data_IF_189265527771
#
_entry.id   IF_189265527771
#
_cell.length_a   1.000
_cell.length_b   1.000
_cell.length_c   1.000
_cell.angle_alpha   90.00
_cell.angle_beta   90.00
_cell.angle_gamma   90.00
#
_symmetry.space_group_name_H-M   'P 1'
#
loop_
_entity.id
_entity.type
_entity.pdbx_description
1 polymer ?
#
# COMPACT_ATOMS: atom_id res chain seq x y z
N UNK A 1 -51.34 -7.20 45.57
CA UNK A 1 -50.53 -5.83 46.84
C UNK A 1 -49.33 -5.57 46.36
N UNK A 2 -49.24 -4.84 45.59
CA UNK A 2 -48.41 -3.95 44.98
C UNK A 2 -46.86 -4.47 43.99
N UNK A 3 -46.82 -4.57 43.32
CA UNK A 3 -46.01 -3.00 42.13
C UNK A 3 -44.03 -3.04 42.72
N UNK A 4 -43.50 -3.17 41.79
CA UNK A 4 -42.79 -2.00 41.33
C UNK A 4 -41.79 -2.33 40.14
N UNK A 5 -41.60 -1.25 39.17
CA UNK A 5 -41.13 -1.40 38.00
C UNK A 5 -39.49 -1.10 38.28
N UNK A 6 -38.82 -1.95 37.69
CA UNK A 6 -37.78 -1.14 37.73
C UNK A 6 -36.80 -1.31 36.38
N UNK A 7 -36.67 -0.64 35.20
CA UNK A 7 -36.12 -0.13 34.43
C UNK A 7 -34.88 0.19 34.11
N UNK A 8 -33.81 -0.90 33.56
CA UNK A 8 -32.78 -0.78 33.14
C UNK A 8 -32.58 -0.29 31.66
N UNK A 9 -32.02 0.43 31.95
CA UNK A 9 -31.70 1.27 30.46
C UNK A 9 -29.67 1.41 29.90
N UNK A 10 -29.69 0.35 29.40
CA UNK A 10 -28.30 -0.07 28.73
C UNK A 10 -27.67 0.90 27.83
N UNK A 11 -26.97 1.65 28.22
CA UNK A 11 -26.48 2.73 27.53
C UNK A 11 -25.38 1.93 26.63
N UNK A 12 -25.82 1.87 25.60
CA UNK A 12 -24.91 1.07 24.42
C UNK A 12 -23.55 2.09 24.44
N UNK A 13 -22.32 1.75 24.53
CA UNK A 13 -21.03 2.56 24.49
C UNK A 13 -20.81 2.44 23.25
N UNK A 14 -20.53 3.69 22.78
CA UNK A 14 -19.79 4.27 21.52
C UNK A 14 -18.79 4.23 21.84
N UNK A 15 -17.99 2.89 20.48
CA UNK A 15 -16.38 2.74 20.46
C UNK A 15 -15.96 4.02 19.75
N UNK A 16 -15.33 5.06 20.36
CA UNK A 16 -14.73 5.51 19.42
C UNK A 16 -13.73 5.26 18.92
N UNK A 17 -13.57 5.05 17.50
CA UNK A 17 -12.65 4.92 16.89
C UNK A 17 -11.87 6.16 16.55
N UNK A 18 -10.54 5.65 17.21
CA UNK A 18 -9.77 6.94 17.10
C UNK A 18 -8.48 6.73 15.81
N UNK A 19 -9.09 7.63 15.20
CA UNK A 19 -8.80 8.05 13.77
C UNK A 19 -7.16 8.37 14.14
N UNK A 20 -6.11 8.04 14.46
CA UNK A 20 -4.96 8.22 13.97
C UNK A 20 -4.20 8.91 13.00
N UNK A 21 -4.47 10.32 13.35
CA UNK A 21 -3.89 11.50 12.14
C UNK A 21 -2.20 11.01 12.37
N UNK A 22 -1.80 9.77 11.54
CA UNK A 22 -0.60 9.64 11.06
C UNK A 22 0.00 10.88 10.58
N UNK A 23 1.32 11.11 11.33
CA UNK A 23 2.11 12.60 11.18
C UNK A 23 2.81 12.17 9.60
N UNK A 24 2.79 12.80 8.98
CA UNK A 24 3.21 12.66 7.48
C UNK A 24 4.42 13.52 7.72
N UNK A 25 5.74 12.14 7.87
CA UNK A 25 6.94 12.72 7.70
C UNK A 25 7.89 11.89 7.73
N UNK A 26 7.71 10.68 7.79
CA UNK A 26 8.92 9.52 7.60
C UNK A 26 8.81 8.56 6.50
N UNK A 27 10.07 8.29 5.70
CA UNK A 27 10.31 7.32 4.48
C UNK A 27 10.24 6.36 5.69
N UNK A 28 9.78 5.47 6.18
CA UNK A 28 10.14 4.36 6.90
C UNK A 28 9.37 3.56 5.81
N UNK A 29 11.06 2.62 5.37
CA UNK A 29 10.42 1.35 4.95
C UNK A 29 9.46 0.45 5.12
N UNK A 30 8.65 0.79 6.20
CA UNK A 30 7.74 -0.16 6.37
C UNK A 30 6.25 -0.22 5.64
N UNK A 31 6.14 1.34 4.86
CA UNK A 31 5.35 1.36 4.15
C UNK A 31 5.70 0.61 2.89
N UNK A 32 6.41 0.15 2.46
CA UNK A 32 7.19 -0.92 1.44
C UNK A 32 6.86 -2.45 1.37
N UNK A 33 6.57 -2.61 2.56
CA UNK A 33 6.69 -4.57 3.20
C UNK A 33 5.09 -4.11 2.42
N UNK A 34 5.30 -5.45 1.69
CA UNK A 34 3.61 -6.01 1.67
C UNK A 34 2.99 -5.97 2.83
N UNK A 35 1.69 -5.69 2.82
CA UNK A 35 0.63 -6.80 3.88
C UNK A 35 1.01 -7.75 3.98
N UNK A 36 0.64 -8.42 5.04
CA UNK A 36 0.43 -9.63 5.40
C UNK A 36 0.19 -10.73 4.27
N UNK A 37 0.79 -11.11 3.36
CA UNK A 37 -0.01 -12.35 2.85
C UNK A 37 0.70 -13.33 3.16
N UNK A 38 -0.23 -14.20 3.53
CA UNK A 38 0.07 -15.53 3.85
C UNK A 38 0.79 -16.28 3.01
N UNK A 39 2.08 -17.38 3.58
CA UNK A 39 3.00 -17.75 3.01
C UNK A 39 4.33 -17.18 3.07
N UNK A 40 6.08 -17.33 2.09
CA UNK A 40 6.92 -17.26 2.50
C UNK A 40 7.08 -16.09 1.97
N UNK A 41 7.69 -15.06 2.24
CA UNK A 41 7.85 -13.52 1.93
C UNK A 41 9.73 -13.11 1.59
N UNK A 42 9.77 -12.85 0.36
CA UNK A 42 11.58 -12.81 0.29
C UNK A 42 11.65 -11.16 -0.28
N UNK A 43 11.94 -10.18 0.77
CA UNK A 43 12.16 -8.72 0.13
C UNK A 43 13.34 -8.48 -0.12
N UNK A 44 13.93 -8.13 -1.35
CA UNK A 44 15.42 -7.21 -1.44
C UNK A 44 15.15 -5.52 -1.55
N UNK A 45 15.56 -5.20 -1.12
CA UNK A 45 15.75 -3.46 -1.38
C UNK A 45 16.67 -2.86 -1.21
N UNK A 46 17.08 -1.50 -2.10
CA UNK A 46 18.11 -1.07 -2.19
C UNK A 46 17.70 0.59 -2.03
N UNK A 47 18.36 1.52 -1.45
CA UNK A 47 18.22 2.59 -1.06
C UNK A 47 19.27 3.88 -1.77
N UNK A 48 18.98 4.83 -2.32
CA UNK A 48 20.18 5.91 -2.69
C UNK A 48 19.91 7.42 -1.79
N UNK A 49 20.55 7.90 -1.75
CA UNK A 49 20.16 9.27 -0.88
C UNK A 49 21.04 9.96 -1.69
N UNK A 50 20.70 11.49 -2.08
CA UNK A 50 22.09 12.38 -2.44
C UNK A 50 20.97 13.95 -2.07
N UNK A 51 22.57 14.44 -1.62
CA UNK A 51 21.82 15.98 -1.18
C UNK A 51 23.20 17.02 -1.55
N UNK A 52 22.82 17.87 -1.90
CA UNK A 52 23.90 18.74 -2.76
C UNK A 52 23.18 20.32 -2.80
N UNK A 53 24.37 21.26 -2.21
CA UNK A 53 23.95 22.34 -2.53
C UNK A 53 25.00 23.53 -2.77
N UNK A 54 24.58 24.13 -4.06
CA UNK A 54 25.54 25.04 -4.76
C UNK A 54 25.26 26.38 -4.71
N UNK A 55 26.43 27.32 -4.24
CA UNK A 55 26.64 28.94 -3.86
C UNK A 55 25.81 28.95 -2.90
N UNK A 56 24.75 28.31 -2.11
CA UNK A 56 24.10 28.72 -1.07
C UNK A 56 22.56 29.34 -1.84
N UNK A 57 22.04 28.57 -2.79
CA UNK A 57 20.95 29.64 -3.97
C UNK A 57 20.52 28.31 -4.15
N UNK A 58 20.85 27.24 -4.33
CA UNK A 58 20.09 25.72 -4.86
C UNK A 58 20.72 25.02 -3.66
N UNK A 59 19.51 24.33 -3.39
CA UNK A 59 19.45 23.08 -2.73
C UNK A 59 19.06 21.61 -3.08
N UNK A 60 19.66 20.80 -3.48
CA UNK A 60 19.11 19.58 -3.90
C UNK A 60 19.44 18.44 -3.22
N UNK A 61 17.87 17.85 -2.88
CA UNK A 61 17.92 16.33 -2.52
C UNK A 61 16.92 15.46 -2.89
N UNK A 62 17.71 14.10 -3.29
CA UNK A 62 16.76 12.99 -4.13
C UNK A 62 17.39 11.70 -3.22
N UNK A 63 15.79 10.77 -3.47
CA UNK A 63 15.99 9.58 -2.92
C UNK A 63 15.65 8.64 -3.46
N UNK A 64 15.85 7.80 -3.89
CA UNK A 64 15.61 6.47 -4.97
C UNK A 64 15.35 5.83 -4.01
N UNK A 65 14.40 4.62 -4.04
CA UNK A 65 14.12 3.21 -3.28
C UNK A 65 13.42 2.41 -3.91
N UNK A 66 14.22 1.29 -4.64
CA UNK A 66 13.30 -0.12 -5.29
C UNK A 66 13.55 -1.15 -4.09
N UNK A 67 12.62 -2.22 -3.75
CA UNK A 67 12.46 -3.28 -3.46
C UNK A 67 11.89 -4.39 -4.37
N UNK A 68 12.23 -4.97 -4.31
CA UNK A 68 11.86 -6.71 -4.73
C UNK A 68 11.33 -7.62 -3.63
N UNK A 69 9.95 -8.00 -4.15
CA UNK A 69 9.57 -9.04 -3.06
C UNK A 69 8.83 -10.11 -4.14
N UNK A 70 9.00 -11.19 -3.04
CA UNK A 70 8.79 -12.11 -3.85
C UNK A 70 7.99 -12.98 -2.75
N UNK A 71 6.87 -13.59 -3.39
CA UNK A 71 5.68 -14.50 -2.24
C UNK A 71 5.66 -16.15 -2.71
N UNK A 72 5.84 -16.53 -2.15
CA UNK A 72 5.69 -18.16 -2.11
C UNK A 72 4.36 -18.42 -1.21
N UNK A 73 3.14 -19.01 -1.67
CA UNK A 73 2.18 -19.47 -1.09
C UNK A 73 1.97 -21.02 -1.38
N UNK A 74 1.50 -21.73 -0.65
CA UNK A 74 1.09 -22.94 -1.17
C UNK A 74 0.51 -23.04 0.10
N UNK A 75 -1.05 -23.74 -0.56
CA UNK A 75 -2.23 -24.03 0.60
C UNK A 75 -3.07 -25.55 0.12
N UNK A 76 -3.62 -25.79 1.41
CA UNK A 76 -4.05 -27.23 1.25
C UNK A 76 -5.52 -27.02 1.85
N UNK A 77 -6.08 -27.22 1.24
CA UNK A 77 -7.84 -27.11 1.78
C UNK A 77 -8.41 -28.83 2.15
N UNK A 78 -8.95 -29.37 2.97
CA UNK A 78 -9.37 -30.45 3.12
C UNK A 78 -11.01 -30.07 3.61
N UNK A 79 -11.99 -30.59 3.66
CA UNK A 79 -13.72 -30.63 3.50
C UNK A 79 -14.61 -31.40 3.72
N UNK A 80 -15.04 -31.90 4.73
CA UNK A 80 -15.93 -32.98 4.69
C UNK A 80 -17.15 -32.25 4.75
N UNK A 81 -18.03 -32.49 3.39
CA UNK A 81 -19.19 -32.30 3.73
C UNK A 81 -20.47 -33.41 4.02
N UNK A 82 -21.32 -33.09 5.24
CA UNK A 82 -21.98 -34.94 5.58
C UNK A 82 -23.25 -34.77 4.93
N UNK A 83 -23.96 -34.88 3.91
CA UNK A 83 -25.29 -34.94 3.58
C UNK A 83 -25.96 -36.58 3.75
N UNK A 84 -27.21 -36.12 3.97
CA UNK A 84 -28.10 -37.30 4.53
C UNK A 84 -27.42 -38.82 3.95
N UNK A 85 -27.72 -39.20 2.74
CA UNK A 85 -27.56 -40.08 2.33
C UNK A 85 -25.70 -40.51 2.32
N UNK A 86 -24.80 -39.95 1.91
CA UNK A 86 -23.41 -39.97 1.56
C UNK A 86 -22.74 -38.68 1.64
N UNK A 87 -21.19 -38.91 2.28
CA UNK A 87 -20.52 -37.75 2.48
C UNK A 87 -19.77 -37.41 1.45
N UNK A 88 -19.73 -36.05 1.04
CA UNK A 88 -18.57 -35.88 -0.06
C UNK A 88 -17.38 -35.36 0.57
N UNK A 89 -15.94 -35.60 -0.01
CA UNK A 89 -14.76 -35.11 0.42
C UNK A 89 -14.13 -33.97 -0.56
N UNK A 90 -14.13 -32.48 -0.25
CA UNK A 90 -13.08 -31.82 -1.59
C UNK A 90 -12.11 -31.86 -0.49
N UNK A 91 -10.82 -32.12 -1.91
CA UNK A 91 -9.50 -31.82 -1.22
C UNK A 91 -8.95 -30.83 -2.52
N UNK A 92 -8.37 -29.81 -1.88
CA UNK A 92 -8.09 -28.63 -2.50
C UNK A 92 -6.35 -28.78 -2.89
N UNK A 93 -5.64 -28.29 -3.11
CA UNK A 93 -3.73 -28.07 -3.33
C UNK A 93 -4.33 -26.72 -4.29
N UNK A 94 -3.00 -25.16 -3.97
CA UNK A 94 -3.17 -24.25 -4.43
C UNK A 94 -1.58 -23.96 -3.98
N UNK A 95 -0.95 -23.43 -5.46
CA UNK A 95 0.23 -22.90 -5.56
C UNK A 95 0.38 -21.41 -5.71
N UNK A 96 0.83 -20.66 -5.44
CA UNK A 96 0.75 -19.13 -5.76
C UNK A 96 2.27 -18.67 -5.66
N UNK A 97 2.49 -17.77 -6.49
CA UNK A 97 4.09 -17.19 -6.52
C UNK A 97 3.61 -16.22 -7.50
N UNK A 98 3.75 -14.90 -6.90
CA UNK A 98 4.03 -13.52 -6.95
C UNK A 98 5.30 -12.78 -7.17
N UNK A 99 5.41 -11.45 -7.36
CA UNK A 99 6.18 -11.41 -7.82
C UNK A 99 6.08 -9.58 -7.70
N UNK A 100 6.70 -8.30 -6.86
CA UNK A 100 6.08 -7.20 -6.55
C UNK A 100 7.67 -6.42 -6.46
N UNK A 101 7.48 -5.45 -7.93
CA UNK A 101 8.68 -4.84 -7.62
C UNK A 101 8.38 -3.28 -7.32
N UNK A 102 9.48 -2.08 -6.83
CA UNK A 102 8.46 -0.96 -6.32
C UNK A 102 9.73 -0.13 -6.61
N UNK A 103 9.29 0.81 -7.47
CA UNK A 103 10.00 2.08 -7.45
C UNK A 103 10.11 3.09 -7.00
N UNK A 104 10.57 3.89 -6.21
CA UNK A 104 10.01 5.36 -5.88
C UNK A 104 11.14 5.79 -5.96
N UNK A 105 10.91 7.02 -6.33
CA UNK A 105 11.56 8.45 -6.38
C UNK A 105 11.13 9.88 -5.74
N UNK A 106 11.91 10.44 -4.72
CA UNK A 106 12.04 11.59 -4.20
C UNK A 106 12.87 12.65 -4.43
N UNK A 107 12.42 13.97 -4.92
CA UNK A 107 13.35 15.11 -5.04
C UNK A 107 12.82 16.26 -4.34
N UNK A 108 13.26 17.10 -4.14
CA UNK A 108 13.13 18.69 -3.33
C UNK A 108 14.31 19.29 -3.91
N UNK A 109 13.85 20.66 -4.48
CA UNK A 109 14.78 21.62 -5.16
C UNK A 109 14.24 22.89 -4.51
N UNK A 110 15.02 23.26 -3.43
CA UNK A 110 14.96 24.59 -3.19
C UNK A 110 16.27 25.83 -3.89
N UNK A 111 15.18 26.79 -4.16
CA UNK A 111 16.10 27.26 -5.31
C UNK A 111 15.82 29.17 -5.07
N UNK A 112 16.86 29.90 -4.41
CA UNK A 112 16.69 31.38 -4.11
C UNK A 112 17.17 31.89 -4.70
N UNK A 113 15.91 32.38 -6.11
CA UNK A 113 16.66 33.14 -6.73
C UNK A 113 17.23 34.42 -6.68
N UNK A 114 16.31 35.51 -5.38
CA UNK A 114 17.56 36.57 -5.02
C UNK A 114 16.75 36.52 -3.56
N UNK A 115 16.89 37.33 -2.65
CA UNK A 115 16.93 37.75 -1.89
C UNK A 115 15.17 37.68 -1.02
N UNK A 116 14.52 38.03 -1.98
CA UNK A 116 13.32 38.06 -1.80
C UNK A 116 12.20 37.28 -2.69
N UNK A 117 12.74 36.19 -3.56
CA UNK A 117 12.17 35.38 -4.48
C UNK A 117 12.56 34.18 -4.07
N UNK A 118 11.44 32.64 -3.75
CA UNK A 118 12.70 31.72 -3.69
C UNK A 118 11.22 30.79 -4.79
N UNK A 119 11.73 29.42 -4.96
CA UNK A 119 11.01 28.15 -5.54
C UNK A 119 11.37 27.14 -4.91
N UNK A 120 10.38 26.35 -4.23
CA UNK A 120 10.50 24.85 -3.69
C UNK A 120 9.85 24.09 -5.15
N UNK A 121 10.20 23.04 -5.34
CA UNK A 121 9.83 21.94 -6.22
C UNK A 121 10.25 20.90 -5.26
N UNK A 122 8.92 19.70 -5.37
CA UNK A 122 9.30 18.58 -4.59
C UNK A 122 8.38 17.55 -5.92
N UNK A 123 8.60 16.91 -6.68
CA UNK A 123 8.69 15.78 -7.33
C UNK A 123 8.83 14.63 -7.33
N UNK A 124 7.63 13.59 -6.87
CA UNK A 124 7.64 12.53 -6.06
C UNK A 124 7.12 11.13 -7.15
N UNK A 125 7.57 10.51 -7.76
CA UNK A 125 7.21 9.50 -8.57
C UNK A 125 7.04 7.93 -7.96
N UNK A 126 6.45 7.01 -7.97
CA UNK A 126 6.25 5.47 -7.68
C UNK A 126 5.85 4.90 -8.93
N UNK A 127 6.30 3.57 -9.21
CA UNK A 127 5.92 2.90 -10.01
C UNK A 127 6.25 1.19 -9.49
N UNK A 128 4.53 0.66 -8.98
CA UNK A 128 4.59 -0.51 -9.08
C UNK A 128 4.31 -1.60 -10.03
N UNK A 129 5.29 -2.95 -10.13
CA UNK A 129 4.96 -3.79 -11.19
C UNK A 129 4.53 -5.06 -10.08
N UNK A 130 3.18 -5.72 -10.31
CA UNK A 130 3.16 -7.05 -9.80
C UNK A 130 3.01 -8.16 -11.29
N UNK A 131 3.68 -9.11 -11.09
CA UNK A 131 3.39 -10.65 -11.91
C UNK A 131 3.19 -11.57 -10.80
N UNK A 132 2.15 -12.33 -10.88
CA UNK A 132 1.10 -13.01 -10.23
C UNK A 132 0.75 -14.43 -10.52
N UNK A 133 1.37 -15.26 -10.75
CA UNK A 133 0.66 -16.82 -11.04
C UNK A 133 0.11 -18.01 -9.90
N UNK A 134 -0.92 -18.21 -10.22
CA UNK A 134 -1.50 -18.98 -9.07
C UNK A 134 -2.08 -20.21 -9.88
N UNK A 135 -2.14 -21.07 -9.37
CA UNK A 135 -2.61 -22.83 -9.68
C UNK A 135 -3.23 -23.94 -8.72
N UNK A 136 -4.30 -23.80 -8.98
CA UNK A 136 -5.11 -24.59 -8.11
C UNK A 136 -5.68 -25.96 -8.50
N UNK A 137 -5.71 -27.05 -8.36
CA UNK A 137 -6.28 -27.91 -8.10
C UNK A 137 -7.44 -28.82 -7.08
N UNK A 138 -8.43 -28.81 -7.84
CA UNK A 138 -9.31 -29.52 -6.76
C UNK A 138 -10.23 -30.64 -7.25
N UNK A 139 -10.52 -31.69 -5.82
CA UNK A 139 -10.60 -32.60 -6.66
C UNK A 139 -12.19 -32.89 -5.73
N UNK A 140 -13.67 -33.28 -6.12
CA UNK A 140 -14.02 -34.12 -4.82
C UNK A 140 -14.98 -35.56 -5.20
N UNK A 141 -14.47 -36.28 -3.93
CA UNK A 141 -15.15 -37.65 -4.10
C UNK A 141 -16.01 -37.73 -3.41
N UNK A 142 -16.77 -38.94 -3.45
CA UNK A 142 -17.51 -39.36 -2.30
C UNK A 142 -16.93 -40.79 -1.54
N UNK A 143 -17.74 -41.09 -1.01
CA UNK A 143 -17.72 -42.43 0.39
C UNK A 143 -17.08 -43.43 -0.06
N UNK A 144 -17.49 -43.51 -1.24
CA UNK A 144 -17.06 -44.61 -2.27
C UNK A 144 -16.06 -44.57 -2.71
N UNK A 145 -15.28 -43.42 -2.53
CA UNK A 145 -14.20 -43.19 -3.92
C UNK A 145 -14.40 -42.26 -5.60
N UNK A 146 -15.75 -42.73 -5.65
CA UNK A 146 -15.99 -42.38 -7.14
C UNK A 146 -16.13 -40.19 -6.86
N UNK A 147 -15.23 -40.03 -8.24
CA UNK A 147 -14.66 -38.40 -8.21
C UNK A 147 -16.40 -38.56 -9.08
N UNK A 148 -16.27 -37.07 -8.28
CA UNK A 148 -17.62 -36.33 -8.49
C UNK A 148 -17.43 -34.99 -9.51
N UNK A 149 -16.20 -34.50 -9.42
CA UNK A 149 -15.44 -33.31 -9.76
C UNK A 149 -14.29 -33.09 -9.94
N UNK A 150 -13.72 -32.60 -10.70
CA UNK A 150 -11.88 -32.53 -11.05
C UNK A 150 -12.05 -30.61 -11.34
N UNK A 151 -10.98 -30.04 -10.70
CA UNK A 151 -11.12 -28.71 -11.33
C UNK A 151 -9.34 -28.47 -11.52
N UNK A 152 -9.07 -27.93 -12.36
CA UNK A 152 -7.84 -27.55 -13.04
C UNK A 152 -7.96 -25.49 -13.17
N UNK A 153 -7.15 -24.89 -12.35
CA UNK A 153 -7.34 -23.33 -12.45
C UNK A 153 -5.59 -23.12 -13.08
N UNK A 154 -5.77 -22.41 -13.80
CA UNK A 154 -4.30 -21.92 -14.22
C UNK A 154 -4.66 -20.33 -14.03
N UNK A 155 -4.14 -19.26 -13.40
CA UNK A 155 -4.23 -17.87 -13.34
C UNK A 155 -3.23 -17.25 -13.39
N UNK A 156 -2.84 -15.98 -14.51
CA UNK A 156 -1.44 -15.63 -14.39
C UNK A 156 -2.15 -13.71 -14.41
N UNK A 157 -1.70 -13.53 -14.06
CA UNK A 157 -2.19 -11.54 -14.10
C UNK A 157 -0.53 -10.81 -13.79
N UNK A 158 -0.82 -9.56 -14.80
CA UNK A 158 0.92 -8.65 -14.80
C UNK A 158 -0.22 -7.22 -14.51
N UNK A 159 0.29 -6.82 -13.41
CA UNK A 159 -0.46 -5.18 -12.89
C UNK A 159 1.24 -4.74 -13.03
N UNK A 160 0.67 -3.14 -13.10
CA UNK A 160 1.61 -2.21 -12.95
C UNK A 160 0.38 -0.76 -12.78
N UNK A 161 1.60 -0.41 -11.59
CA UNK A 161 0.91 1.25 -11.62
C UNK A 161 1.58 2.10 -11.28
N UNK A 162 1.49 3.68 -11.67
CA UNK A 162 2.68 4.45 -11.63
C UNK A 162 1.70 5.70 -10.45
N UNK A 163 2.10 6.46 -10.07
CA UNK A 163 1.90 7.67 -9.44
C UNK A 163 2.75 8.80 -9.71
N UNK A 164 2.30 9.84 -9.99
CA UNK A 164 3.54 11.36 -10.33
C UNK A 164 2.72 12.04 -9.61
N UNK A 165 3.35 12.68 -8.65
CA UNK A 165 2.77 13.96 -7.38
C UNK A 165 3.92 15.11 -7.64
N UNK A 166 3.49 16.07 -8.09
CA UNK A 166 4.76 17.71 -7.67
C UNK A 166 4.17 18.45 -7.00
N UNK A 167 4.44 19.24 -6.21
CA UNK A 167 4.41 20.10 -5.73
C UNK A 167 5.56 21.36 -6.01
N UNK A 168 4.79 22.92 -6.21
CA UNK A 168 5.62 23.88 -6.67
C UNK A 168 5.23 24.83 -5.58
N UNK A 169 5.98 25.62 -5.12
CA UNK A 169 5.90 26.64 -4.01
C UNK A 169 6.96 27.64 -4.74
N UNK A 170 5.63 29.15 -4.93
CA UNK A 170 6.88 29.76 -4.72
C UNK A 170 6.39 30.99 -3.64
N UNK A 171 7.34 32.07 -3.25
CA UNK A 171 7.05 32.68 -2.17
C UNK A 171 7.77 34.04 -2.61
N UNK A 172 7.04 35.54 -2.53
CA UNK A 172 7.54 36.60 -3.02
C UNK A 172 8.02 37.22 -1.36
N UNK A 173 8.77 37.58 -1.07
CA UNK A 173 8.93 38.96 0.09
C UNK A 173 8.31 40.18 -0.07
N UNK A 174 8.46 41.53 0.20
CA UNK A 174 7.75 42.52 0.04
C UNK A 174 7.95 43.45 1.14
N UNK A 175 9.32 44.69 0.37
CA UNK A 175 9.85 45.46 1.31
C UNK A 175 8.67 46.39 2.07
N UNK A 176 7.22 46.01 2.42
CA UNK A 176 6.43 46.72 3.60
C UNK A 176 6.39 45.99 4.24
N UNK A 177 6.47 46.82 5.64
CA UNK A 177 6.48 46.35 6.77
C UNK A 177 5.18 45.40 7.53
N UNK A 178 4.54 44.33 7.55
CA UNK A 178 3.56 43.31 7.97
C UNK A 178 3.23 42.66 6.81
N UNK A 179 3.83 42.93 5.49
CA UNK A 179 3.49 41.91 4.54
C UNK A 179 4.22 41.52 3.77
N UNK A 180 4.30 39.66 4.46
CA UNK A 180 5.89 39.21 4.54
C UNK A 180 5.85 37.91 3.18
N UNK A 181 4.45 37.49 2.48
CA UNK A 181 4.82 36.40 1.27
C UNK A 181 3.18 36.28 0.63
N UNK A 182 3.77 36.10 -0.39
CA UNK A 182 2.63 35.46 -1.64
C UNK A 182 3.04 34.21 -1.74
N UNK A 183 2.67 33.30 -1.59
CA UNK A 183 2.70 31.72 -1.64
C UNK A 183 1.83 31.27 -2.56
N UNK A 184 2.27 30.87 -3.79
CA UNK A 184 1.17 29.89 -4.64
C UNK A 184 1.50 28.63 -4.79
N UNK A 185 0.50 27.27 -4.24
CA UNK A 185 0.97 26.52 -4.48
C UNK A 185 0.33 25.50 -5.18
N UNK A 186 1.24 24.84 -6.01
CA UNK A 186 0.35 24.07 -7.26
C UNK A 186 0.84 22.36 -6.41
N UNK A 187 -0.02 21.63 -6.92
CA UNK A 187 -0.12 20.21 -6.63
C UNK A 187 -1.00 19.84 -7.98
N UNK A 188 -0.52 19.01 -8.61
CA UNK A 188 -0.47 17.66 -9.57
C UNK A 188 -0.61 16.49 -9.46
N UNK A 189 -1.55 15.32 -9.62
CA UNK A 189 -1.43 14.27 -9.05
C UNK A 189 -2.03 13.79 -10.10
N UNK A 190 -1.44 12.68 -10.74
CA UNK A 190 -1.89 11.34 -11.72
C UNK A 190 -1.06 9.96 -11.38
N UNK A 191 -2.32 9.43 -11.47
CA UNK A 191 -2.35 7.85 -11.05
C UNK A 191 -3.22 7.06 -11.60
N UNK A 192 -2.92 6.00 -12.51
CA UNK A 192 -3.73 4.86 -12.94
C UNK A 192 -3.91 3.86 -11.96
#
# INVERSE_FOLDING_TARGET
VASSSGGNSSRGGRSGGGSSRGSSGGNSASNFLSMDQGGINLTNGIGVNFVDEWKDKVKLSASYFYNRTKNDNASIIDREYLIQDFNQFYHQEGIAISYNDNHRLNAKLDYDINDKQSIDIKPSFSFQGNDANDLVQAITTLSNEEVLSKSDNDFSAINTAYNFSNSILFKQKFNKIGRTFISIKKRFRTGV
#
